data_IF_283327326331
#
_entry.id   IF_283327326331
#
_cell.length_a   1.000
_cell.length_b   1.000
_cell.length_c   1.000
_cell.angle_alpha   90.00
_cell.angle_beta   90.00
_cell.angle_gamma   90.00
#
_symmetry.space_group_name_H-M   'P 1'
#
loop_
_entity.id
_entity.type
_entity.pdbx_description
1 polymer ?
#
# COMPACT_ATOMS: atom_id res chain seq x y z
N UNK A 1 -21.40 23.37 -8.56
CA UNK A 1 -20.59 22.07 -8.65
C UNK A 1 -19.76 22.25 -7.52
N UNK A 2 -19.25 21.25 -6.88
CA UNK A 2 -18.13 21.28 -5.72
C UNK A 2 -16.87 21.44 -6.71
N UNK A 3 -16.30 22.09 -6.51
CA UNK A 3 -14.56 21.60 -7.35
C UNK A 3 -13.78 20.25 -7.17
N UNK A 4 -13.64 19.71 -8.06
CA UNK A 4 -12.69 18.09 -8.30
C UNK A 4 -11.97 18.22 -6.75
N UNK A 5 -12.24 17.14 -6.03
CA UNK A 5 -10.70 16.70 -5.60
C UNK A 5 -9.70 16.62 -5.99
N UNK A 6 -8.72 17.20 -6.19
CA UNK A 6 -7.52 16.79 -7.22
C UNK A 6 -6.54 16.52 -6.03
N UNK A 7 -5.82 15.16 -5.75
CA UNK A 7 -4.52 14.30 -5.13
C UNK A 7 -3.21 14.31 -6.39
N UNK A 8 -2.55 15.11 -5.62
CA UNK A 8 -0.69 14.72 -5.96
C UNK A 8 -0.82 13.35 -5.30
N UNK A 9 0.00 12.33 -6.63
CA UNK A 9 0.61 11.32 -5.80
C UNK A 9 1.90 11.08 -6.58
N UNK A 10 3.17 10.50 -5.39
CA UNK A 10 4.51 10.44 -6.13
C UNK A 10 4.47 9.11 -5.36
N UNK A 11 4.90 8.14 -6.59
CA UNK A 11 5.13 6.85 -6.10
C UNK A 11 7.16 6.81 -6.22
N UNK A 12 7.55 6.44 -5.38
CA UNK A 12 9.25 6.19 -5.13
C UNK A 12 9.53 4.91 -6.11
N UNK A 13 10.32 5.53 -6.94
CA UNK A 13 11.47 4.01 -6.77
C UNK A 13 12.92 4.46 -6.44
N UNK A 14 12.66 3.46 -5.31
CA UNK A 14 14.20 3.50 -4.28
C UNK A 14 15.49 2.20 -4.51
N UNK A 15 16.24 2.34 -4.25
CA UNK A 15 17.77 1.54 -3.49
C UNK A 15 17.73 1.76 -2.50
N UNK A 16 17.79 0.68 -1.63
CA UNK A 16 17.77 0.76 -0.10
C UNK A 16 19.41 0.77 0.43
N UNK A 17 19.84 1.27 1.51
CA UNK A 17 20.59 1.02 1.72
C UNK A 17 21.05 -0.30 2.68
N UNK A 18 21.89 -1.10 1.55
CA UNK A 18 21.78 -2.66 1.63
C UNK A 18 22.51 -2.99 3.00
N UNK A 19 21.53 -3.98 4.03
CA UNK A 19 22.09 -4.11 5.63
C UNK A 19 22.08 -3.30 6.38
N UNK A 20 21.28 -2.09 6.33
CA UNK A 20 21.38 -0.96 7.03
C UNK A 20 19.66 -0.31 7.21
N UNK A 21 19.04 -0.88 8.43
CA UNK A 21 17.60 -0.10 8.17
C UNK A 21 17.43 1.29 8.11
N UNK A 22 18.64 1.79 9.05
CA UNK A 22 18.93 3.32 9.60
C UNK A 22 19.58 3.66 8.40
N UNK A 23 20.14 3.98 7.75
CA UNK A 23 20.33 4.12 6.10
C UNK A 23 19.53 4.46 5.14
N UNK A 24 18.46 2.78 5.37
CA UNK A 24 17.30 2.96 4.28
C UNK A 24 16.05 3.68 5.10
N UNK A 25 15.81 4.00 6.17
CA UNK A 25 14.79 5.30 6.86
C UNK A 25 15.28 6.25 6.51
N UNK A 26 16.65 6.77 6.48
CA UNK A 26 16.89 7.69 5.81
C UNK A 26 16.70 8.76 4.98
N UNK A 27 17.06 7.51 3.53
CA UNK A 27 16.40 7.94 2.64
C UNK A 27 14.56 7.90 2.40
N UNK A 28 14.50 7.32 3.15
CA UNK A 28 12.77 7.08 3.02
C UNK A 28 12.60 8.40 3.65
N UNK A 29 12.84 9.01 4.43
CA UNK A 29 12.42 10.69 5.10
C UNK A 29 12.68 11.43 4.30
N UNK A 30 14.06 11.17 3.35
CA UNK A 30 14.71 12.27 2.09
C UNK A 30 13.46 12.44 1.36
N UNK A 31 13.22 11.39 0.80
CA UNK A 31 12.40 10.95 -0.56
C UNK A 31 10.88 11.40 -0.12
N UNK A 32 10.23 11.34 0.90
CA UNK A 32 9.65 11.98 1.60
C UNK A 32 9.26 13.48 1.32
N UNK A 33 10.62 14.19 2.06
CA UNK A 33 10.46 15.67 2.35
C UNK A 33 10.63 16.11 1.04
N UNK A 34 11.30 15.23 0.02
CA UNK A 34 11.18 15.58 -1.47
C UNK A 34 10.21 15.65 -2.67
N UNK A 35 9.27 14.66 -2.25
CA UNK A 35 7.74 14.41 -2.65
C UNK A 35 7.17 15.36 -2.28
N UNK A 36 7.31 15.76 -0.61
CA UNK A 36 6.63 17.25 -0.50
C UNK A 36 6.60 18.12 -0.88
N UNK A 37 7.55 18.44 -0.86
CA UNK A 37 8.32 19.93 -2.16
C UNK A 37 8.12 19.56 -3.69
N UNK A 38 7.86 18.85 -4.29
CA UNK A 38 7.04 18.86 -5.41
C UNK A 38 5.26 18.67 -4.98
N UNK A 39 4.97 19.03 -4.12
CA UNK A 39 3.76 18.86 -3.73
C UNK A 39 2.73 17.77 -3.64
N UNK A 40 3.53 16.75 -3.66
CA UNK A 40 2.48 15.58 -3.21
C UNK A 40 2.15 15.27 -1.70
N UNK A 41 0.84 15.29 -1.79
CA UNK A 41 -0.06 14.65 -0.93
C UNK A 41 -0.43 13.24 -0.60
N UNK A 42 0.37 12.20 -1.29
CA UNK A 42 0.61 10.63 -1.53
C UNK A 42 1.73 10.25 -1.74
N UNK A 43 2.44 9.61 -0.78
CA UNK A 43 4.02 9.05 -1.27
C UNK A 43 3.70 7.81 -1.27
N UNK A 44 4.26 6.92 -2.13
CA UNK A 44 4.25 4.97 -1.79
C UNK A 44 5.28 4.85 -2.43
N UNK A 45 6.09 3.75 -1.42
CA UNK A 45 7.53 3.51 -1.39
C UNK A 45 7.27 1.56 -1.67
N UNK A 46 8.13 1.30 -2.52
CA UNK A 46 8.42 0.05 -2.84
C UNK A 46 7.84 -0.96 -1.72
N UNK A 47 7.57 -2.69 -2.22
CA UNK A 47 7.57 -3.67 -1.68
C UNK A 47 8.91 -3.89 -0.62
N UNK A 48 8.50 -3.81 0.78
CA UNK A 48 9.49 -4.25 2.14
C UNK A 48 10.91 -3.88 1.47
N UNK A 49 10.82 -2.48 1.34
CA UNK A 49 12.11 -1.40 1.04
C UNK A 49 13.16 -1.14 2.06
N UNK A 50 12.44 -1.28 3.64
CA UNK A 50 12.73 -1.28 4.43
C UNK A 50 12.82 -2.39 5.60
N UNK A 51 13.95 -2.76 5.82
CA UNK A 51 15.44 -2.42 5.55
C UNK A 51 15.97 -2.77 3.87
N UNK A 52 15.51 -3.64 2.79
CA UNK A 52 15.49 -4.35 1.64
C UNK A 52 14.77 -5.39 1.51
N UNK A 53 14.44 -5.76 0.55
CA UNK A 53 13.65 -6.82 0.04
C UNK A 53 14.94 -7.89 0.23
N UNK A 54 14.42 -8.86 0.91
CA UNK A 54 15.08 -9.86 0.33
C UNK A 54 16.14 -10.89 -0.24
N UNK A 55 16.30 -10.28 -1.30
CA UNK A 55 16.63 -10.61 -2.98
C UNK A 55 17.36 -12.07 -2.96
N UNK A 56 18.11 -12.09 -1.93
CA UNK A 56 19.13 -13.33 -1.65
C UNK A 56 17.81 -14.44 -1.59
N UNK A 57 16.81 -15.09 -1.06
CA UNK A 57 16.23 -15.63 -0.93
C UNK A 57 15.86 -16.43 -2.56
N UNK A 58 16.09 -16.10 -3.08
CA UNK A 58 15.27 -15.85 -5.01
C UNK A 58 16.81 -16.24 -5.36
N UNK A 59 18.27 -16.14 -5.00
CA UNK A 59 19.35 -16.83 -6.18
C UNK A 59 20.25 -17.59 -5.10
N UNK A 60 20.10 -17.76 -3.65
CA UNK A 60 20.66 -18.83 -3.03
C UNK A 60 20.19 -20.01 -2.43
N UNK A 61 20.33 -21.03 -2.29
CA UNK A 61 20.19 -22.03 -1.68
C UNK A 61 19.67 -22.10 -0.39
N UNK A 62 18.43 -22.38 0.41
CA UNK A 62 18.20 -22.66 1.61
C UNK A 62 19.55 -22.79 2.61
N UNK A 63 20.53 -23.62 2.43
CA UNK A 63 21.77 -24.18 3.07
C UNK A 63 22.52 -23.22 3.33
N UNK A 64 22.76 -22.20 2.70
CA UNK A 64 23.42 -21.09 2.50
C UNK A 64 23.11 -19.78 2.74
N UNK A 65 21.74 -19.96 2.96
CA UNK A 65 21.76 -18.15 3.14
C UNK A 65 21.15 -17.82 4.21
N UNK A 66 21.44 -18.93 5.37
CA UNK A 66 21.34 -18.45 6.92
C UNK A 66 21.79 -17.10 7.39
N UNK A 67 23.19 -16.42 7.08
CA UNK A 67 23.83 -15.23 7.37
C UNK A 67 22.88 -14.50 6.70
N UNK A 68 22.43 -14.12 5.90
CA UNK A 68 21.85 -13.17 4.82
C UNK A 68 20.33 -12.76 5.60
N UNK A 69 20.08 -13.83 6.19
CA UNK A 69 18.52 -14.12 6.85
C UNK A 69 18.66 -13.35 8.55
N UNK A 70 19.57 -14.13 8.97
CA UNK A 70 19.94 -13.44 10.31
C UNK A 70 20.60 -12.23 10.27
N UNK A 71 21.29 -11.51 9.57
CA UNK A 71 21.02 -9.80 9.17
C UNK A 71 19.62 -9.12 8.76
N UNK A 72 18.95 -9.88 8.03
CA UNK A 72 18.12 -9.50 7.73
C UNK A 72 16.89 -9.52 9.20
N UNK A 73 16.79 -10.34 9.73
CA UNK A 73 16.41 -10.27 11.32
C UNK A 73 16.61 -9.41 12.37
N UNK A 74 17.93 -9.05 11.92
CA UNK A 74 18.67 -7.90 13.05
C UNK A 74 18.56 -6.46 12.69
N UNK A 75 18.05 -6.42 11.23
CA UNK A 75 18.16 -5.38 10.92
C UNK A 75 16.04 -4.82 10.50
N UNK A 76 15.08 -6.18 10.90
CA UNK A 76 14.26 -6.10 10.86
C UNK A 76 13.31 -4.87 11.74
N UNK A 77 12.26 -4.61 11.16
CA UNK A 77 11.23 -3.35 11.93
C UNK A 77 10.22 -3.71 12.90
N UNK A 78 10.48 -3.36 13.98
CA UNK A 78 9.51 -3.47 14.93
C UNK A 78 8.21 -2.38 14.95
N UNK A 79 6.78 -3.49 14.44
CA UNK A 79 5.47 -2.19 14.52
C UNK A 79 4.77 -2.38 16.00
N UNK A 80 4.21 -1.44 16.76
CA UNK A 80 5.26 0.12 16.57
C UNK A 80 6.49 0.09 17.23
N UNK A 81 7.07 1.00 16.79
CA UNK A 81 8.63 1.32 17.42
C UNK A 81 9.13 2.58 16.76
N UNK A 82 10.77 2.84 17.20
CA UNK A 82 11.41 3.68 16.61
C UNK A 82 11.50 4.37 15.11
N UNK A 83 11.14 3.30 14.28
CA UNK A 83 11.14 3.37 12.77
C UNK A 83 9.71 3.67 12.29
N UNK A 84 8.90 3.51 12.85
CA UNK A 84 7.58 3.74 12.66
C UNK A 84 7.16 5.20 13.41
N UNK A 85 7.91 5.58 14.51
CA UNK A 85 7.82 7.01 14.81
C UNK A 85 8.47 7.93 14.07
N UNK A 86 9.54 7.45 13.69
CA UNK A 86 10.56 8.53 12.86
C UNK A 86 9.74 8.80 11.56
N UNK A 87 9.04 7.60 10.65
CA UNK A 87 8.41 7.66 9.43
C UNK A 87 6.61 8.52 9.73
N UNK A 88 6.25 8.24 11.01
CA UNK A 88 5.05 9.29 11.10
C UNK A 88 5.01 10.45 11.76
N UNK A 89 6.53 11.19 11.96
CA UNK A 89 7.37 12.14 12.64
C UNK A 89 7.29 13.18 11.00
N UNK A 90 7.77 12.22 10.55
CA UNK A 90 8.23 12.90 8.77
C UNK A 90 7.04 13.18 8.16
N UNK A 91 6.34 12.15 8.21
CA UNK A 91 4.76 12.12 7.07
C UNK A 91 3.73 13.63 7.74
N UNK A 92 4.15 13.64 8.69
CA UNK A 92 3.16 14.55 10.04
C UNK A 92 3.50 15.94 9.46
N UNK A 93 5.13 16.19 9.72
CA UNK A 93 6.31 17.73 9.48
C UNK A 93 5.48 18.02 7.87
N UNK A 94 5.74 17.07 7.12
CA UNK A 94 5.31 16.95 5.59
C UNK A 94 3.91 17.39 5.29
N UNK A 95 3.25 16.67 6.35
CA UNK A 95 1.56 16.56 6.10
C UNK A 95 0.92 15.81 4.96
N UNK A 96 1.63 14.83 4.73
CA UNK A 96 1.48 13.98 3.67
C UNK A 96 1.09 12.36 4.10
N UNK A 97 0.00 11.71 3.41
CA UNK A 97 -0.51 10.33 3.41
C UNK A 97 1.27 9.60 2.99
N UNK A 98 1.26 8.52 3.63
CA UNK A 98 2.57 7.35 3.28
C UNK A 98 2.55 6.11 3.29
N UNK A 99 2.47 5.80 2.62
CA UNK A 99 2.41 4.06 2.03
C UNK A 99 4.06 3.61 2.08
N UNK A 100 4.59 2.37 2.88
CA UNK A 100 5.64 1.78 2.63
C UNK A 100 5.58 0.63 3.23
N UNK A 101 6.29 -0.34 2.09
CA UNK A 101 6.85 -1.68 2.83
C UNK A 101 7.96 -1.86 3.36
N UNK A 102 7.46 -2.92 4.41
CA UNK A 102 8.70 -3.15 5.25
C UNK A 102 8.73 -4.31 5.57
N UNK A 103 9.74 -5.11 6.07
CA UNK A 103 10.30 -5.91 6.66
C UNK A 103 9.29 -5.85 8.38
N UNK A 104 8.64 -6.22 8.92
CA UNK A 104 8.19 -6.59 10.23
C UNK A 104 9.19 -7.54 10.77
N UNK A 105 9.15 -7.26 12.32
CA UNK A 105 10.05 -8.23 13.03
C UNK A 105 8.62 -8.50 14.42
N UNK A 106 8.18 -9.39 14.13
CA UNK A 106 7.28 -9.65 15.49
C UNK A 106 8.02 -11.40 16.50
N UNK A 107 8.85 -10.84 17.43
CA UNK A 107 9.58 -11.48 18.28
C UNK A 107 10.34 -12.09 17.16
N UNK A 108 10.08 -13.70 16.85
CA UNK A 108 11.07 -14.36 15.74
C UNK A 108 10.95 -14.86 14.89
N UNK A 109 9.52 -14.21 14.31
CA UNK A 109 9.05 -13.95 12.71
C UNK A 109 9.21 -12.90 12.19
N UNK A 110 9.34 -12.65 11.00
CA UNK A 110 9.58 -11.82 9.54
C UNK A 110 7.91 -11.72 9.30
N UNK A 111 7.44 -10.61 8.87
CA UNK A 111 6.32 -10.44 7.87
C UNK A 111 6.58 -9.81 6.71
N UNK A 112 6.39 -9.69 5.77
CA UNK A 112 5.92 -8.88 4.50
C UNK A 112 4.80 -8.11 5.01
N UNK A 113 5.32 -6.80 5.66
CA UNK A 113 4.09 -5.39 5.74
C UNK A 113 3.71 -4.47 5.11
N UNK A 114 2.99 -3.96 4.93
CA UNK A 114 2.16 -2.73 4.43
C UNK A 114 1.83 -1.82 5.27
N UNK A 115 2.95 -0.62 5.32
CA UNK A 115 2.38 0.32 6.38
C UNK A 115 1.92 1.27 5.92
N UNK A 116 0.62 2.26 6.42
CA UNK A 116 0.22 3.57 5.77
C UNK A 116 -0.23 4.42 7.06
N UNK A 117 0.62 6.02 6.98
CA UNK A 117 0.39 6.89 7.64
C UNK A 117 -0.51 7.44 6.90
N UNK A 118 -1.46 8.28 8.05
CA UNK A 118 -2.45 9.04 7.60
C UNK A 118 -1.21 10.76 7.90
N UNK A 119 -1.83 12.00 6.68
CA UNK A 119 -1.16 13.45 7.04
C UNK A 119 -0.61 13.87 8.42
N UNK A 120 -1.48 13.47 9.28
CA UNK A 120 -1.21 13.70 10.78
C UNK A 120 -0.16 12.76 11.73
N UNK A 121 0.57 11.70 10.48
CA UNK A 121 1.45 11.19 11.25
C UNK A 121 1.42 9.89 12.21
N UNK A 122 0.17 9.74 12.36
CA UNK A 122 -0.43 8.38 12.79
C UNK A 122 -0.73 7.08 11.67
N UNK A 123 -0.24 6.21 12.31
CA UNK A 123 -0.18 4.52 11.66
C UNK A 123 -1.22 4.24 11.55
N UNK A 124 -2.13 4.21 10.64
CA UNK A 124 -3.79 4.07 10.28
C UNK A 124 -3.54 2.59 9.69
N UNK A 125 -2.96 1.95 9.43
CA UNK A 125 -2.74 0.44 8.43
C UNK A 125 -1.38 -0.10 9.01
N UNK A 126 -1.42 -1.31 9.54
CA UNK A 126 0.07 -2.18 9.30
C UNK A 126 -0.80 -3.45 9.21
N UNK A 127 -0.76 -3.84 7.44
CA UNK A 127 -1.30 -5.47 7.02
C UNK A 127 -0.55 -6.11 6.28
N UNK A 128 -0.37 -6.92 7.06
CA UNK A 128 0.60 -8.52 6.92
C UNK A 128 0.60 -8.87 5.37
N UNK A 129 1.27 -9.46 4.31
CA UNK A 129 1.30 -9.85 3.03
C UNK A 129 0.14 -11.48 3.47
N UNK A 130 -0.96 -11.51 2.93
CA UNK A 130 -1.30 -12.92 3.30
C UNK A 130 -0.90 -14.06 2.61
N UNK A 131 0.04 -13.87 1.83
CA UNK A 131 0.63 -15.45 1.44
C UNK A 131 1.79 -14.68 0.97
N UNK A 132 3.23 -15.46 1.23
CA UNK A 132 4.05 -14.72 0.41
C UNK A 132 4.71 -15.57 -0.47
N UNK A 133 5.07 -15.14 -1.24
CA UNK A 133 5.20 -15.84 -2.79
C UNK A 133 6.52 -16.51 -3.19
N UNK A 134 5.94 -18.04 -3.58
CA UNK A 134 7.31 -18.77 -4.00
C UNK A 134 8.58 -18.97 -2.52
N UNK A 135 9.69 -18.20 -2.96
CA UNK A 135 10.87 -18.01 -2.39
C UNK A 135 10.81 -17.02 -1.04
N UNK A 136 9.78 -16.60 -1.17
CA UNK A 136 9.46 -15.33 0.33
C UNK A 136 8.94 -16.31 1.31
N UNK A 137 8.37 -17.62 0.60
CA UNK A 137 7.86 -18.42 2.62
C UNK A 137 8.72 -19.29 2.94
N UNK A 138 10.25 -18.65 2.80
CA UNK A 138 11.77 -19.09 3.58
C UNK A 138 12.03 -17.91 4.43
N UNK A 139 11.23 -16.69 4.24
CA UNK A 139 11.55 -15.62 4.58
C UNK A 139 10.40 -15.16 6.07
N UNK A 140 9.43 -15.18 5.06
CA UNK A 140 8.37 -15.02 5.89
C UNK A 140 7.24 -15.57 5.93
N UNK A 141 6.15 -15.03 7.44
CA UNK A 141 5.18 -16.16 7.78
C UNK A 141 4.15 -15.49 7.11
N UNK A 142 2.60 -16.22 7.41
CA UNK A 142 1.63 -15.75 6.50
C UNK A 142 0.89 -14.51 7.35
N UNK A 143 -0.02 -13.53 6.42
CA UNK A 143 -0.63 -12.59 6.93
C UNK A 143 -2.24 -13.16 7.37
N UNK A 144 -3.00 -12.31 8.18
CA UNK A 144 -4.72 -12.79 8.21
C UNK A 144 -5.30 -11.70 7.05
N UNK A 145 -6.73 -11.92 7.15
CA UNK A 145 -7.63 -11.29 6.64
C UNK A 145 -7.72 -9.87 7.08
N UNK A 146 -7.30 -9.68 8.45
CA UNK A 146 -7.64 -8.64 9.08
C UNK A 146 -7.43 -7.42 8.43
N UNK A 147 -6.14 -7.32 8.11
CA UNK A 147 -5.51 -5.74 6.86
C UNK A 147 -6.03 -5.85 5.68
N UNK A 148 -6.93 -6.51 5.42
CA UNK A 148 -7.64 -7.25 3.94
C UNK A 148 -8.71 -5.95 3.80
N UNK A 149 -8.73 -4.40 3.82
CA UNK A 149 -9.77 -3.36 3.77
C UNK A 149 -9.20 -2.19 3.13
N UNK A 150 -9.81 -1.61 2.85
CA UNK A 150 -9.98 -0.47 2.31
C UNK A 150 -9.53 1.21 3.65
N UNK A 151 -9.21 2.10 3.85
CA UNK A 151 -9.09 2.65 4.92
C UNK A 151 -8.88 4.13 4.14
N UNK A 152 -10.06 4.92 5.05
CA UNK A 152 -9.96 5.92 5.03
C UNK A 152 -8.79 7.42 5.46
N UNK A 153 -8.30 8.17 4.23
CA UNK A 153 -7.37 9.13 4.75
C UNK A 153 -7.28 10.18 4.09
N UNK A 154 -6.55 11.21 4.58
CA UNK A 154 -6.71 12.43 4.19
C UNK A 154 -6.48 13.18 2.64
N UNK A 155 -6.06 12.11 1.86
CA UNK A 155 -6.33 11.99 0.48
C UNK A 155 -7.60 11.04 -0.14
N UNK A 156 -7.82 10.35 0.06
CA UNK A 156 -9.42 9.89 0.29
C UNK A 156 -8.98 8.15 0.49
N UNK A 157 -9.96 7.57 0.02
CA UNK A 157 -10.01 6.01 0.81
C UNK A 157 -9.24 4.70 -0.35
N UNK A 158 -8.18 4.40 0.41
CA UNK A 158 -7.17 3.93 0.06
C UNK A 158 -7.03 2.08 0.46
N UNK A 159 -6.87 1.63 -0.81
CA UNK A 159 -6.86 -0.40 -0.81
C UNK A 159 -5.19 -0.14 -0.87
N UNK A 160 -4.68 -1.23 -0.38
CA UNK A 160 -2.73 -1.82 -1.20
C UNK A 160 -2.56 -3.79 -0.85
N UNK A 161 -2.43 -3.81 -1.78
CA UNK A 161 -1.45 -5.13 -2.06
C UNK A 161 0.11 -5.10 -2.34
N UNK A 162 0.35 -6.09 -2.11
CA UNK A 162 1.59 -6.20 -2.17
C UNK A 162 2.12 -7.67 -3.35
N UNK A 163 2.66 -7.68 -4.32
CA UNK A 163 3.62 -7.80 -5.61
C UNK A 163 2.14 -8.82 -5.97
N UNK A 164 2.59 -10.05 -5.96
CA UNK A 164 1.14 -11.13 -6.75
C UNK A 164 0.14 -11.74 -6.35
N UNK A 165 0.14 -10.77 -4.66
CA UNK A 165 -1.13 -10.64 -4.07
C UNK A 165 -2.02 -10.60 -4.82
N UNK A 166 -1.52 -9.32 -6.06
CA UNK A 166 -2.08 -8.63 -7.23
C UNK A 166 -3.38 -10.00 -8.27
N UNK A 167 -2.42 -11.17 -8.17
CA UNK A 167 -2.73 -12.75 -8.86
C UNK A 167 -4.36 -13.63 -8.13
N UNK A 168 -4.23 -12.72 -7.31
CA UNK A 168 -5.29 -13.34 -6.06
C UNK A 168 -6.35 -12.47 -6.85
N UNK A 169 -7.56 -13.26 -7.60
CA UNK A 169 -8.68 -11.99 -7.36
C UNK A 169 -9.94 -12.05 -6.80
N UNK A 170 -9.69 -12.63 -5.64
CA UNK A 170 -10.47 -12.48 -4.90
C UNK A 170 -10.04 -11.54 -3.75
N UNK A 171 -8.64 -11.36 -3.38
CA UNK A 171 -8.03 -10.73 -2.40
C UNK A 171 -8.45 -8.80 -3.23
N UNK A 172 -8.15 -9.06 -4.70
CA UNK A 172 -8.48 -7.64 -5.64
C UNK A 172 -9.94 -7.35 -5.14
N UNK A 173 -10.83 -7.99 -5.12
CA UNK A 173 -12.21 -8.09 -5.61
C UNK A 173 -12.60 -7.63 -4.07
N UNK A 174 -12.08 -7.69 -2.86
CA UNK A 174 -12.40 -7.12 -1.29
C UNK A 174 -11.47 -5.70 -1.97
N UNK A 175 -10.85 -5.20 -2.09
CA UNK A 175 -10.18 -3.50 -2.10
C UNK A 175 -11.32 -2.73 -2.82
N UNK A 176 -11.65 -3.85 -3.86
CA UNK A 176 -12.97 -3.17 -4.76
C UNK A 176 -14.17 -2.85 -3.87
N UNK A 177 -14.65 -4.01 -2.99
CA UNK A 177 -15.78 -4.01 -2.45
C UNK A 177 -15.51 -3.03 -1.27
N UNK A 178 -14.49 -2.39 -1.00
CA UNK A 178 -14.53 -1.85 0.10
C UNK A 178 -14.37 -0.66 -0.65
N UNK A 179 -14.59 -0.12 -1.64
CA UNK A 179 -15.00 0.88 -2.27
C UNK A 179 -13.59 1.59 -2.23
N UNK A 180 -11.96 1.63 -2.62
CA UNK A 180 -11.21 2.15 -2.73
C UNK A 180 -11.25 3.02 -3.79
N UNK A 181 -10.66 4.16 -3.97
CA UNK A 181 -10.48 5.39 -4.07
C UNK A 181 -9.05 5.31 -5.08
N UNK A 182 -7.83 5.01 -4.52
CA UNK A 182 -6.61 5.14 -4.64
C UNK A 182 -6.19 3.87 -4.70
N UNK A 183 -5.36 2.96 -5.47
CA UNK A 183 -4.98 1.12 -4.65
C UNK A 183 -3.64 1.61 -5.26
N UNK A 184 -2.48 1.24 -3.40
CA UNK A 184 -1.18 0.85 -3.69
C UNK A 184 -0.96 -0.13 -3.82
N UNK A 185 -0.10 -0.06 -5.19
CA UNK A 185 0.38 -1.66 -5.32
C UNK A 185 2.10 -1.58 -5.09
N UNK A 186 2.82 -2.17 -4.50
CA UNK A 186 4.21 -2.29 -4.15
C UNK A 186 4.70 -3.84 -4.59
N UNK A 187 6.02 -3.52 -5.50
CA UNK A 187 6.92 -4.69 -6.07
C UNK A 187 8.18 -4.26 -5.41
N UNK A 188 8.95 -5.66 -5.39
CA UNK A 188 10.10 -5.03 -4.63
C UNK A 188 11.27 -4.72 -6.40
N UNK A 189 10.97 -4.89 -7.37
CA UNK A 189 11.63 -4.29 -8.40
C UNK A 189 12.60 -5.44 -8.82
N UNK A 190 14.03 -5.03 -9.28
CA UNK A 190 14.97 -5.88 -9.68
C UNK A 190 14.93 -7.27 -9.67
N UNK A 191 13.83 -7.77 -10.09
CA UNK A 191 13.96 -9.33 -10.49
C UNK A 191 13.71 -9.54 -11.61
N UNK A 192 13.84 -10.90 -12.70
CA UNK A 192 13.34 -11.57 -13.50
C UNK A 192 13.43 -10.61 -14.64
N UNK A 193 14.08 -9.60 -14.80
CA UNK A 193 14.07 -8.88 -15.96
C UNK A 193 12.80 -8.30 -16.49
N UNK A 194 12.56 -8.63 -18.15
CA UNK A 194 11.59 -7.74 -18.92
C UNK A 194 10.56 -8.44 -18.73
N UNK A 195 10.19 -9.74 -18.23
CA UNK A 195 9.13 -10.38 -17.94
C UNK A 195 8.49 -9.70 -16.43
N UNK A 196 9.11 -9.79 -15.72
CA UNK A 196 8.62 -8.62 -14.31
C UNK A 196 7.93 -7.86 -14.81
N UNK A 197 8.76 -6.83 -15.75
CA UNK A 197 8.29 -5.43 -15.78
C UNK A 197 6.85 -5.51 -16.13
N UNK A 198 6.61 -6.37 -17.57
CA UNK A 198 5.70 -6.36 -18.22
C UNK A 198 4.28 -6.82 -17.34
N UNK A 199 4.68 -7.85 -16.69
CA UNK A 199 3.63 -8.69 -15.37
C UNK A 199 3.33 -7.40 -14.65
N UNK A 200 3.58 -6.73 -14.04
CA UNK A 200 3.71 -6.08 -12.96
C UNK A 200 2.57 -4.71 -14.00
N UNK A 201 3.07 -4.20 -15.10
CA UNK A 201 2.44 -3.13 -16.04
C UNK A 201 0.84 -3.63 -16.06
N UNK A 202 0.87 -4.63 -16.78
CA UNK A 202 -0.76 -5.53 -16.96
C UNK A 202 -1.51 -5.70 -15.96
N UNK A 203 -1.10 -6.22 -14.81
CA UNK A 203 -1.46 -6.43 -13.18
C UNK A 203 -1.87 -4.73 -12.37
N UNK A 204 -0.77 -3.96 -12.69
CA UNK A 204 -1.10 -2.53 -12.23
C UNK A 204 -2.65 -2.07 -12.80
N UNK A 205 -2.35 -1.97 -14.60
CA UNK A 205 -3.33 -1.19 -15.33
C UNK A 205 -4.89 -2.26 -15.55
N UNK A 206 -4.99 -3.32 -15.31
CA UNK A 206 -6.20 -4.57 -15.33
C UNK A 206 -6.67 -4.24 -13.77
N UNK A 207 -5.97 -3.88 -12.61
CA UNK A 207 -6.52 -3.00 -11.63
C UNK A 207 -7.60 -2.01 -11.61
N UNK A 208 -6.68 -0.75 -12.08
CA UNK A 208 -7.05 -0.10 -12.24
C UNK A 208 -8.52 0.28 -12.96
N UNK A 209 -8.53 -0.45 -14.32
CA UNK A 209 -9.59 -0.78 -15.49
C UNK A 209 -10.80 -1.32 -14.76
N UNK A 210 -10.88 -2.42 -14.06
CA UNK A 210 -11.62 -3.64 -13.28
C UNK A 210 -12.20 -2.84 -12.15
N UNK A 211 -11.58 -1.72 -11.17
CA UNK A 211 -12.06 -1.28 -9.85
C UNK A 211 -12.54 -0.46 -10.35
N UNK A 212 -11.98 1.04 -11.41
CA UNK A 212 -12.22 2.06 -11.89
C UNK A 212 -11.53 2.97 -10.83
N UNK A 213 -10.54 2.53 -9.99
CA UNK A 213 -9.62 3.61 -9.13
C UNK A 213 -8.44 3.59 -9.63
N UNK A 214 -7.66 4.80 -8.97
CA UNK A 214 -6.35 5.14 -9.50
C UNK A 214 -5.32 3.83 -8.83
N UNK A 215 -4.69 3.50 -9.35
CA UNK A 215 -3.40 3.05 -9.13
C UNK A 215 -1.84 3.72 -8.95
N UNK A 216 -1.46 3.55 -7.95
CA UNK A 216 -0.08 3.91 -7.56
C UNK A 216 0.89 3.25 -7.47
N UNK A 217 1.75 2.91 -8.16
CA UNK A 217 2.70 1.61 -8.03
C UNK A 217 3.99 1.66 -7.66
N UNK A 218 4.85 1.55 -6.78
CA UNK A 218 6.29 1.96 -6.55
C UNK A 218 7.15 0.82 -6.35
N UNK A 219 8.11 0.32 -7.13
CA UNK A 219 8.80 -0.35 -7.14
C UNK A 219 10.10 -0.51 -6.35
N UNK A 220 10.86 -1.18 -5.87
CA UNK A 220 12.46 -1.05 -5.13
C UNK A 220 13.36 -1.23 -6.75
N UNK A 221 14.34 -0.85 -6.40
CA UNK A 221 15.85 -1.15 -7.15
C UNK A 221 16.71 -1.19 -6.69
N UNK A 222 17.75 -2.04 -7.22
CA UNK A 222 18.99 -2.27 -7.15
C UNK A 222 20.03 -1.69 -8.05
N UNK A 223 21.16 -0.82 -7.83
CA UNK A 223 22.36 -0.30 -8.75
C UNK A 223 23.24 -1.68 -8.83
N UNK A 224 23.93 -1.43 -9.95
CA UNK A 224 25.00 -2.53 -10.14
C UNK A 224 26.34 -3.20 -9.34
N UNK A 225 26.20 -2.25 -8.17
CA UNK A 225 26.92 -2.78 -7.05
C UNK A 225 26.34 -3.55 -6.17
N UNK A 226 24.72 -3.25 -6.13
CA UNK A 226 24.55 -3.87 -5.12
C UNK A 226 23.75 -5.05 -5.60
N UNK A 227 23.62 -5.23 -7.01
CA UNK A 227 23.20 -6.34 -7.76
C UNK A 227 24.56 -7.41 -7.39
N UNK A 228 25.59 -6.83 -7.58
CA UNK A 228 27.19 -7.94 -7.44
C UNK A 228 27.49 -8.17 -5.87
N UNK A 229 26.79 -7.09 -4.89
CA UNK A 229 27.06 -7.71 -3.45
C UNK A 229 25.91 -8.81 -3.33
N UNK A 230 24.39 -8.36 -3.32
CA UNK A 230 23.88 -9.53 -3.35
C UNK A 230 24.03 -10.83 -3.72
N UNK A 231 24.32 -10.99 -4.67
CA UNK A 231 24.90 -12.03 -5.90
C UNK A 231 25.89 -12.96 -5.62
N UNK A 232 26.52 -11.88 -4.63
CA UNK A 232 28.50 -12.38 -4.34
C UNK A 232 28.82 -13.88 -5.63
N UNK A 233 28.96 -14.82 -5.25
CA UNK A 233 29.34 -16.09 -6.13
C UNK A 233 28.90 -16.39 -6.86
N UNK A 234 27.32 -16.89 -6.79
CA UNK A 234 26.05 -17.08 -7.44
C UNK A 234 26.15 -17.25 -8.78
N UNK A 235 26.54 -16.24 -9.43
CA UNK A 235 27.07 -16.12 -11.39
C UNK A 235 25.37 -16.01 -11.31
N UNK A 236 24.34 -15.60 -10.77
CA UNK A 236 22.94 -14.69 -10.61
C UNK A 236 22.83 -13.57 -11.00
N UNK A 237 23.80 -12.38 -11.13
CA UNK A 237 23.32 -11.02 -11.16
C UNK A 237 22.81 -10.85 -12.01
N UNK A 238 22.11 -11.67 -12.83
CA UNK A 238 20.90 -11.09 -13.93
C UNK A 238 19.42 -11.44 -13.63
N UNK A 239 19.50 -12.34 -12.79
CA UNK A 239 18.27 -12.81 -12.24
C UNK A 239 17.59 -11.44 -11.11
N UNK A 240 18.89 -10.61 -10.79
CA UNK A 240 18.60 -9.45 -10.38
C UNK A 240 18.73 -8.35 -10.75
N UNK A 241 18.08 -8.19 -11.99
CA UNK A 241 18.44 -6.72 -12.88
C UNK A 241 17.19 -6.61 -13.52
N UNK A 242 16.60 -5.65 -14.10
CA UNK A 242 15.22 -5.08 -14.60
C UNK A 242 14.04 -5.38 -13.63
N UNK A 243 13.26 -5.37 -13.84
CA UNK A 243 11.66 -6.06 -13.55
C UNK A 243 11.26 -5.04 -12.56
N UNK A 244 11.70 -3.34 -12.56
CA UNK A 244 11.14 -2.57 -12.16
C UNK A 244 10.33 -1.28 -13.35
N UNK A 245 9.03 -1.21 -12.95
CA UNK A 245 8.01 -0.97 -13.38
C UNK A 245 7.13 0.54 -12.43
N UNK A 246 7.95 1.66 -12.14
CA UNK A 246 7.26 2.89 -11.17
C UNK A 246 6.63 3.30 -11.90
N UNK A 247 4.82 3.51 -11.46
CA UNK A 247 4.16 4.20 -12.19
C UNK A 247 2.67 4.61 -11.30
N UNK A 248 1.87 5.64 -12.04
CA UNK A 248 0.38 6.16 -11.89
C UNK A 248 -0.29 5.52 -12.88
N UNK A 249 -1.25 5.05 -12.61
CA UNK A 249 -2.22 4.56 -13.48
C UNK A 249 -4.09 5.16 -12.94
N UNK A 250 -4.52 5.60 -14.12
CA UNK A 250 -5.73 6.31 -14.31
C UNK A 250 -7.17 5.23 -13.93
N UNK A 251 -8.37 5.65 -13.51
CA UNK A 251 -8.95 4.47 -13.59
C UNK A 251 -9.37 3.80 -14.95
N UNK A 252 -8.78 4.22 -15.99
CA UNK A 252 -9.13 4.25 -17.34
C UNK A 252 -8.11 3.54 -17.82
N UNK A 253 -7.35 2.57 -17.01
CA UNK A 253 -6.30 2.03 -16.86
C UNK A 253 -5.04 2.88 -18.04
N UNK A 254 -5.08 3.76 -18.03
CA UNK A 254 -3.76 4.83 -18.89
C UNK A 254 -3.31 4.97 -17.98
N UNK A 255 -1.44 5.26 -18.32
CA UNK A 255 -0.63 5.58 -17.48
C UNK A 255 -0.96 7.35 -17.25
N UNK A 256 -0.63 7.95 -16.07
CA UNK A 256 -0.46 9.40 -16.47
C UNK A 256 0.84 10.25 -16.09
N UNK A 257 1.87 9.39 -16.27
CA UNK A 257 3.02 10.18 -16.30
C UNK A 257 3.88 8.61 -17.30
N UNK A 258 5.51 9.18 -17.76
CA UNK A 258 6.29 7.92 -18.35
C UNK A 258 6.67 7.32 -17.29
N UNK A 259 6.29 5.96 -17.08
CA UNK A 259 6.93 5.13 -15.76
C UNK A 259 8.48 5.18 -15.83
N UNK A 260 9.16 4.65 -14.60
CA UNK A 260 10.25 4.72 -14.21
C UNK A 260 10.54 2.88 -14.47
N UNK A 261 11.56 2.95 -15.32
CA UNK A 261 11.93 1.43 -15.32
C UNK A 261 13.22 1.02 -14.90
N UNK A 262 14.12 2.09 -14.40
CA UNK A 262 15.63 2.18 -14.38
C UNK A 262 15.70 3.19 -13.25
N UNK A 263 16.86 3.01 -12.18
CA UNK A 263 17.89 4.13 -11.22
C UNK A 263 17.05 4.61 -10.13
N UNK A 264 17.06 5.16 -9.64
CA UNK A 264 16.19 5.75 -8.40
C UNK A 264 15.32 7.30 -8.27
N UNK A 265 14.31 7.21 -8.21
CA UNK A 265 13.66 8.31 -8.72
C UNK A 265 11.75 8.59 -7.93
N UNK A 266 11.10 9.42 -8.47
CA UNK A 266 9.83 9.32 -8.37
C UNK A 266 8.93 9.86 -9.46
N UNK A 267 7.90 9.04 -9.47
CA UNK A 267 6.87 9.37 -10.38
C UNK A 267 5.89 10.40 -10.24
N UNK A 268 5.87 11.36 -10.57
CA UNK A 268 4.78 12.54 -9.88
C UNK A 268 3.17 12.70 -10.74
N UNK A 269 2.03 12.17 -10.21
CA UNK A 269 0.94 12.94 -11.20
C UNK A 269 -0.14 13.37 -9.83
N UNK A 270 -1.10 14.43 -11.30
CA UNK A 270 -2.46 14.58 -10.20
C UNK A 270 -3.62 13.27 -10.45
N UNK A 271 -4.21 12.87 -9.20
CA UNK A 271 -5.24 12.34 -9.57
C UNK A 271 -6.27 12.70 -9.20
N UNK A 272 -7.03 13.54 -10.46
CA UNK A 272 -8.56 14.03 -10.17
C UNK A 272 -9.72 12.86 -10.07
N UNK A 273 -10.16 12.82 -8.63
CA UNK A 273 -11.09 12.00 -8.16
C UNK A 273 -12.15 11.77 -8.92
N UNK A 274 -12.74 12.62 -9.46
CA UNK A 274 -13.98 13.08 -10.58
C UNK A 274 -14.00 11.43 -11.55
N UNK A 275 -12.72 11.18 -11.82
CA UNK A 275 -12.31 10.05 -12.80
C UNK A 275 -12.98 9.19 -12.62
N UNK A 276 -13.02 9.15 -11.05
CA UNK A 276 -13.68 7.77 -10.39
C UNK A 276 -15.17 7.37 -10.90
N UNK A 277 -15.72 8.45 -10.84
CA UNK A 277 -17.75 8.88 -10.96
C UNK A 277 -17.60 8.37 -12.50
N UNK A 278 -17.10 8.97 -13.22
CA UNK A 278 -17.08 9.17 -14.77
C UNK A 278 -16.50 7.77 -15.22
N UNK A 279 -15.45 6.90 -14.77
CA UNK A 279 -15.66 5.77 -14.92
C UNK A 279 -16.74 4.93 -14.41
N UNK A 280 -17.03 4.69 -13.19
CA UNK A 280 -17.63 3.99 -12.35
C UNK A 280 -19.35 3.76 -13.21
N UNK A 281 -19.70 5.32 -13.60
CA UNK A 281 -20.53 5.29 -14.11
C UNK A 281 -20.99 4.49 -15.04
N UNK A 282 -20.15 4.26 -16.04
CA UNK A 282 -20.24 3.11 -17.20
C UNK A 282 -20.14 1.81 -16.83
N UNK A 283 -19.03 1.48 -15.63
CA UNK A 283 -18.96 0.05 -15.15
C UNK A 283 -18.22 -0.07 -13.84
N UNK A 284 -19.14 -0.33 -12.97
CA UNK A 284 -18.62 -0.43 -11.31
C UNK A 284 -19.19 -2.06 -11.03
N UNK A 285 -18.03 -2.66 -11.03
CA UNK A 285 -17.64 -4.00 -11.00
C UNK A 285 -18.54 -4.70 -9.61
N UNK A 286 -18.80 -3.47 -8.72
CA UNK A 286 -19.28 -3.64 -7.34
C UNK A 286 -20.37 -3.01 -6.82
N UNK A 287 -20.92 -2.20 -8.21
CA UNK A 287 -22.33 -1.61 -8.20
C UNK A 287 -22.89 -2.32 -8.96
N UNK A 288 -23.66 -1.13 -9.82
CA UNK A 288 -25.00 -2.05 -10.72
C UNK A 288 -24.11 -3.33 -11.43
N UNK A 289 -23.17 -4.12 -12.17
CA UNK A 289 -22.78 -5.08 -12.47
C UNK A 289 -22.20 -5.97 -11.32
N UNK A 290 -22.81 -6.07 -10.32
CA UNK A 290 -22.87 -6.70 -8.64
C UNK A 290 -23.70 -7.87 -9.41
N UNK A 291 -23.83 -8.76 -8.99
CA UNK A 291 -24.83 -9.86 -9.05
C UNK A 291 -24.44 -10.53 -7.89
N UNK A 292 -25.08 -10.44 -6.38
CA UNK A 292 -24.50 -11.20 -5.11
C UNK A 292 -25.42 -12.08 -4.97
N UNK A 293 -26.56 -11.95 -5.22
CA UNK A 293 -27.55 -13.31 -5.41
C UNK A 293 -26.97 -14.38 -6.22
N UNK A 294 -25.96 -14.03 -7.20
CA UNK A 294 -25.24 -15.37 -7.96
C UNK A 294 -23.93 -15.15 -7.31
N UNK A 295 -23.15 -14.29 -7.13
CA UNK A 295 -21.29 -14.65 -6.89
C UNK A 295 -21.34 -13.69 -5.27
N UNK A 296 -21.16 -14.05 -4.50
CA UNK A 296 -20.59 -13.59 -3.11
C UNK A 296 -19.48 -14.34 -2.79
N UNK A 297 -18.54 -13.05 -2.42
CA UNK A 297 -17.60 -13.45 -1.35
C UNK A 297 -17.28 -13.18 -0.09
N UNK A 298 -16.99 -14.21 0.78
CA UNK A 298 -17.12 -14.19 2.27
C UNK A 298 -15.67 -14.15 2.57
N UNK A 299 -15.12 -13.19 3.54
CA UNK A 299 -14.06 -12.74 3.96
C UNK A 299 -14.09 -12.74 5.82
N UNK A 300 -13.11 -13.60 5.98
CA UNK A 300 -13.04 -13.29 7.36
C UNK A 300 -11.60 -12.32 7.86
N UNK A 301 -12.27 -11.60 8.57
CA UNK A 301 -11.26 -10.23 8.37
C UNK A 301 -11.38 -10.11 10.36
N UNK A 302 -11.27 -11.44 10.91
CA UNK A 302 -11.48 -11.39 12.36
C UNK A 302 -9.98 -12.05 12.47
N UNK A 303 -8.77 -11.17 13.41
CA UNK A 303 -7.49 -11.58 13.67
C UNK A 303 -7.18 -12.85 14.08
N UNK A 304 -5.95 -13.58 13.78
CA UNK A 304 -6.05 -15.07 13.83
C UNK A 304 -4.67 -15.40 14.74
N UNK A 305 -5.50 -14.97 16.21
CA UNK A 305 -3.78 -15.04 16.65
C UNK A 305 -3.85 -16.67 17.21
N UNK A 306 -2.28 -17.06 17.55
CA UNK A 306 -1.89 -18.44 17.64
C UNK A 306 -2.49 -19.25 18.70
N UNK A 307 -3.08 -18.25 19.81
CA UNK A 307 -3.58 -18.76 20.99
C UNK A 307 -4.90 -18.36 21.45
N UNK A 308 -5.77 -19.11 21.51
CA UNK A 308 -7.17 -18.57 21.62
C UNK A 308 -7.95 -19.43 22.97
N UNK A 309 -7.88 -18.76 24.03
CA UNK A 309 -8.88 -19.50 24.60
C UNK A 309 -9.72 -20.12 25.29
N UNK A 310 -10.29 -21.14 25.03
CA UNK A 310 -11.42 -21.90 24.83
C UNK A 310 -12.73 -21.15 25.95
N UNK A 311 -12.33 -20.53 26.94
CA UNK A 311 -13.16 -20.46 27.83
C UNK A 311 -13.43 -18.51 27.79
N UNK A 312 -12.59 -18.12 27.10
CA UNK A 312 -13.01 -16.41 26.85
C UNK A 312 -14.60 -16.92 25.91
N UNK A 313 -15.48 -15.95 26.32
CA UNK A 313 -16.61 -15.16 25.57
C UNK A 313 -16.19 -14.88 24.22
N UNK A 314 -16.58 -15.39 23.20
CA UNK A 314 -16.11 -15.03 22.40
C UNK A 314 -16.90 -13.47 22.10
N UNK A 315 -15.23 -12.20 21.77
CA UNK A 315 -15.43 -11.04 21.32
C UNK A 315 -16.24 -10.64 20.50
N UNK A 316 -17.41 -9.99 21.48
CA UNK A 316 -18.95 -9.30 20.85
C UNK A 316 -18.15 -8.74 19.52
N UNK A 317 -18.93 -9.15 18.44
CA UNK A 317 -18.42 -8.00 16.62
C UNK A 317 -18.66 -6.88 17.47
N UNK A 318 -17.46 -5.84 17.07
CA UNK A 318 -17.32 -4.69 17.68
C UNK A 318 -18.33 -4.12 16.71
N UNK A 319 -19.75 -3.48 16.94
CA UNK A 319 -20.35 -3.21 16.21
C UNK A 319 -19.81 -2.75 14.87
N UNK A 320 -19.55 -3.15 13.66
CA UNK A 320 -19.24 -2.78 12.62
C UNK A 320 -20.05 -0.59 12.43
N UNK A 321 -19.20 0.27 12.91
CA UNK A 321 -19.69 1.43 12.68
C UNK A 321 -20.64 1.38 10.83
N UNK A 322 -21.58 1.00 10.92
CA UNK A 322 -22.39 1.22 9.03
C UNK A 322 -22.17 2.72 9.35
N UNK A 323 -21.44 3.54 8.38
CA UNK A 323 -20.90 4.53 8.09
C UNK A 323 -22.44 4.89 7.13
N UNK A 324 -23.38 4.14 7.14
CA UNK A 324 -24.24 4.76 6.42
C UNK A 324 -25.63 5.64 7.95
N UNK A 325 -24.81 6.58 8.01
CA UNK A 325 -25.51 7.62 8.46
C UNK A 325 -25.97 8.07 7.71
N UNK A 326 -26.76 8.65 6.84
CA UNK A 326 -27.46 9.44 5.85
C UNK A 326 -27.08 10.74 6.51
N UNK A 327 -26.82 11.12 5.50
CA UNK A 327 -26.24 12.52 5.11
C UNK A 327 -28.12 13.34 5.57
N UNK A 328 -28.64 13.56 6.76
CA UNK A 328 -29.90 14.33 7.00
C UNK A 328 -29.09 15.80 6.14
N UNK A 329 -30.62 16.18 5.49
CA UNK A 329 -29.97 17.93 5.30
C UNK A 329 -30.37 18.79 6.31
N UNK A 330 -29.06 19.21 6.16
CA UNK A 330 -29.27 20.83 7.30
C UNK A 330 -30.34 21.47 7.55
N UNK A 331 -31.05 21.49 8.21
CA UNK A 331 -32.25 22.34 8.45
C UNK A 331 -31.91 23.53 8.94
N UNK A 332 -32.33 24.45 8.05
CA UNK A 332 -31.94 26.21 8.46
C UNK A 332 -33.06 26.56 9.56
N UNK A 333 -32.17 26.78 10.73
CA UNK A 333 -32.82 27.61 11.56
C UNK A 333 -34.02 28.35 11.51
N UNK A 334 -35.39 27.94 12.02
CA UNK A 334 -36.64 28.86 11.47
C UNK A 334 -36.11 30.25 12.46
N UNK A 335 -36.51 31.28 11.34
CA UNK A 335 -37.06 32.58 11.86
C UNK A 335 -37.48 32.90 12.86
N UNK A 336 -37.41 33.43 14.20
CA UNK A 336 -38.11 33.89 15.35
C UNK A 336 -38.97 34.62 14.70
N UNK A 337 -40.26 34.92 14.71
CA UNK A 337 -41.43 35.72 14.53
C UNK A 337 -41.42 36.77 16.01
N UNK A 338 -41.06 38.02 15.86
CA UNK A 338 -41.18 38.98 16.79
C UNK A 338 -42.32 39.86 16.98
N UNK A 339 -43.51 38.89 17.91
CA UNK A 339 -44.53 39.34 18.46
C UNK A 339 -44.11 40.84 19.16
N UNK A 340 -44.82 41.47 18.07
CA UNK A 340 -45.25 43.17 18.51
C UNK A 340 -46.09 43.27 19.64
N UNK A 341 -45.96 43.72 21.38
CA UNK A 341 -47.20 43.90 21.75
C UNK A 341 -47.03 45.52 21.30
N UNK A 342 -48.34 45.90 21.88
CA UNK A 342 -49.02 46.37 21.99
C UNK A 342 -48.88 47.63 23.03
N UNK A 343 -49.01 48.68 23.42
CA UNK A 343 -49.00 49.41 24.53
C UNK A 343 -50.58 50.41 24.13
N UNK A 344 -51.35 50.56 25.28
CA UNK A 344 -52.25 51.43 25.26
C UNK A 344 -51.82 51.54 26.79
#
# INVERSE_FOLDING_TARGET
>A
MTTPKIVRAAAVQLSPVLYSCEGTTAKVCDAIAEAAKKGAELVVFPETVLPYYPYFSFIKAPAVMGADHLKLIQESVTVPGPVTDQIGAVAKRAGVVVAIGINERDHGTLYNTQLLFDADGRLVQARRKITPTFHERMIWGQGDGSGLRAVDTAVGRIGALACWEHYNPLARYVMMADHEQIHVAMFPGSLVGDIFREQIEVTIRHHALESGCFVVNATGYLDPLQVAEVAGNTGLERALRGGCFTAIVSPEGTLLAPPMTDGEGMVVADLDLSLIDKRKRMMDSVGHYSRPELLSLLVNRAPQPHVRDLNAEPASPSPVRNNHESFAPHREPAATEETAGELS
#
